data_IF_148111940151
#
_entry.id   IF_148111940151
#
_cell.length_a   1.000
_cell.length_b   1.000
_cell.length_c   1.000
_cell.angle_alpha   90.00
_cell.angle_beta   90.00
_cell.angle_gamma   90.00
#
_symmetry.space_group_name_H-M   'P 1'
#
loop_
_entity.id
_entity.type
_entity.pdbx_description
1 polymer ?
#
# COMPACT_ATOMS: atom_id res chain seq x y z
N UNK A 1 -23.22 18.33 -7.67
CA UNK A 1 -22.63 17.70 -6.67
C UNK A 1 -21.47 17.45 -6.10
N UNK A 2 -21.50 17.05 -4.86
CA UNK A 2 -20.33 17.42 -3.99
C UNK A 2 -19.09 15.74 -4.13
N UNK A 3 -18.29 15.99 -4.89
CA UNK A 3 -17.63 14.83 -5.09
C UNK A 3 -16.81 14.66 -4.04
N UNK A 4 -16.93 13.30 -3.59
CA UNK A 4 -15.83 12.81 -2.52
C UNK A 4 -14.46 12.42 -2.88
N UNK A 5 -13.37 12.55 -2.14
CA UNK A 5 -12.03 11.93 -2.17
C UNK A 5 -11.55 10.76 -3.18
N UNK A 6 -12.33 10.00 -2.91
CA UNK A 6 -12.30 8.29 -3.80
C UNK A 6 -12.91 8.74 -5.33
N UNK A 7 -13.99 9.12 -5.31
CA UNK A 7 -14.33 9.56 -6.81
C UNK A 7 -13.47 10.56 -6.96
N UNK A 8 -13.05 11.62 -7.29
CA UNK A 8 -12.32 12.62 -7.15
C UNK A 8 -11.33 11.28 -8.07
N UNK A 9 -10.41 10.97 -7.06
CA UNK A 9 -9.36 10.23 -8.13
C UNK A 9 -9.69 9.10 -8.30
N UNK A 10 -10.74 8.69 -8.44
CA UNK A 10 -10.91 7.63 -9.59
C UNK A 10 -11.52 8.42 -11.20
N UNK A 11 -11.96 9.80 -10.87
CA UNK A 11 -12.41 10.07 -12.06
C UNK A 11 -10.45 10.88 -12.82
N UNK A 12 -9.88 11.04 -11.83
CA UNK A 12 -8.49 11.97 -12.20
C UNK A 12 -7.63 10.93 -12.82
N UNK A 13 -8.17 9.35 -12.43
CA UNK A 13 -7.01 7.94 -13.40
C UNK A 13 -6.99 8.39 -14.32
N UNK A 14 -5.97 8.38 -15.23
CA UNK A 14 -5.40 8.45 -16.68
C UNK A 14 -5.16 9.92 -17.01
N UNK A 15 -5.60 11.13 -16.01
CA UNK A 15 -5.59 12.25 -16.33
C UNK A 15 -4.97 13.22 -15.85
N UNK A 16 -3.88 12.44 -14.68
CA UNK A 16 -2.73 13.60 -14.21
C UNK A 16 -1.75 14.38 -14.91
N UNK A 17 -1.31 13.80 -15.93
CA UNK A 17 -0.79 14.99 -16.76
C UNK A 17 -1.66 15.97 -17.24
N UNK A 18 -2.77 15.81 -17.64
CA UNK A 18 -3.73 17.20 -18.22
C UNK A 18 -3.63 17.78 -16.69
N UNK A 19 -4.45 17.17 -15.34
CA UNK A 19 -4.55 18.13 -14.34
C UNK A 19 -3.75 18.39 -13.30
N UNK A 20 -2.40 18.30 -13.64
CA UNK A 20 -0.99 18.44 -13.07
C UNK A 20 -1.09 20.17 -13.29
N UNK A 21 -1.02 20.12 -14.49
CA UNK A 21 -0.51 21.63 -15.32
C UNK A 21 -1.62 22.26 -15.25
N UNK A 22 -2.85 22.30 -15.28
CA UNK A 22 -3.99 23.05 -14.85
C UNK A 22 -4.31 23.84 -13.44
N UNK A 23 -3.17 22.95 -12.47
CA UNK A 23 -3.44 23.28 -11.44
C UNK A 23 -2.36 24.26 -11.28
N UNK A 24 -1.25 24.39 -12.11
CA UNK A 24 -0.29 25.21 -12.06
C UNK A 24 0.99 24.26 -11.62
N UNK A 25 1.19 22.94 -11.57
CA UNK A 25 2.28 22.09 -11.04
C UNK A 25 2.28 21.32 -12.41
N UNK A 26 3.42 21.84 -12.61
CA UNK A 26 4.86 21.63 -14.33
C UNK A 26 5.65 20.35 -14.00
N UNK A 27 4.80 19.23 -14.89
CA UNK A 27 5.55 17.80 -14.60
C UNK A 27 5.44 17.44 -16.45
N UNK A 28 6.61 16.52 -16.23
CA UNK A 28 7.32 16.64 -17.67
C UNK A 28 7.49 15.04 -17.48
N UNK A 29 6.70 14.17 -17.96
CA UNK A 29 6.68 12.19 -18.16
C UNK A 29 7.71 11.98 -17.86
N UNK A 30 8.26 10.90 -17.14
CA UNK A 30 9.38 10.08 -17.47
C UNK A 30 11.05 10.89 -17.97
N UNK A 31 10.95 12.30 -17.02
CA UNK A 31 12.09 13.02 -17.36
C UNK A 31 12.00 13.30 -15.60
N UNK A 32 13.88 13.46 -15.30
CA UNK A 32 14.12 14.24 -13.91
C UNK A 32 14.20 16.04 -14.05
N UNK A 33 13.48 16.24 -13.22
CA UNK A 33 13.47 17.80 -13.04
C UNK A 33 12.91 18.57 -11.35
N UNK A 34 12.95 19.55 -11.70
CA UNK A 34 12.74 20.27 -10.46
C UNK A 34 11.86 19.89 -9.26
N UNK A 35 11.78 19.73 -8.12
CA UNK A 35 10.45 18.73 -7.18
C UNK A 35 9.63 20.21 -7.57
N UNK A 36 8.31 20.02 -7.65
CA UNK A 36 7.50 20.99 -7.34
C UNK A 36 7.23 21.34 -5.83
N UNK A 37 7.43 20.19 -5.09
CA UNK A 37 7.26 20.30 -3.37
C UNK A 37 8.66 21.15 -2.91
N UNK A 38 9.84 20.72 -3.26
CA UNK A 38 11.10 21.46 -2.15
C UNK A 38 11.99 21.82 -3.68
N UNK A 39 11.59 22.19 -4.53
CA UNK A 39 12.80 22.39 -5.55
C UNK A 39 13.57 21.48 -6.12
N UNK A 40 14.87 22.30 -6.38
CA UNK A 40 16.39 21.67 -7.08
C UNK A 40 16.01 21.55 -8.41
N UNK A 41 16.71 20.15 -9.12
CA UNK A 41 17.28 20.82 -10.40
C UNK A 41 16.60 19.67 -10.84
N UNK A 42 16.83 18.42 -10.61
CA UNK A 42 16.67 16.64 -10.64
C UNK A 42 16.34 15.46 -10.07
N UNK A 43 16.04 15.89 -8.97
CA UNK A 43 15.57 15.03 -7.73
C UNK A 43 13.81 14.41 -8.42
N UNK A 44 13.20 15.27 -8.95
CA UNK A 44 11.79 14.81 -9.51
C UNK A 44 11.25 13.97 -10.54
N UNK A 45 10.89 12.82 -10.33
CA UNK A 45 10.22 11.79 -11.71
C UNK A 45 8.86 11.70 -11.50
N UNK A 46 8.18 11.73 -12.79
CA UNK A 46 6.70 12.12 -12.68
C UNK A 46 6.75 10.26 -14.09
N UNK A 47 6.60 9.28 -13.01
CA UNK A 47 6.14 8.10 -13.93
C UNK A 47 4.97 7.76 -14.39
N UNK A 48 4.12 8.25 -13.51
CA UNK A 48 2.55 8.46 -13.65
C UNK A 48 2.14 6.83 -14.02
N UNK A 49 2.64 5.80 -13.12
CA UNK A 49 2.17 4.50 -13.31
C UNK A 49 0.69 4.24 -12.97
N UNK A 50 0.03 3.39 -14.17
CA UNK A 50 -1.28 2.88 -14.14
C UNK A 50 -2.38 4.03 -14.22
N UNK A 51 -1.94 5.34 -14.42
CA UNK A 51 -2.30 6.83 -14.61
C UNK A 51 -2.83 7.20 -13.55
N UNK A 52 -2.33 6.91 -12.24
CA UNK A 52 -2.29 7.22 -10.64
C UNK A 52 -1.82 8.56 -10.49
N UNK A 53 -0.93 9.01 -11.87
CA UNK A 53 -0.03 10.20 -11.24
C UNK A 53 0.69 10.16 -10.53
N UNK A 54 1.40 8.79 -10.17
CA UNK A 54 2.42 8.50 -9.51
C UNK A 54 4.15 9.46 -9.82
N UNK A 55 4.93 9.35 -8.46
CA UNK A 55 5.89 10.03 -8.95
C UNK A 55 6.54 9.70 -7.96
N UNK A 56 7.67 10.32 -7.49
CA UNK A 56 9.03 9.64 -6.58
C UNK A 56 9.84 11.61 -7.07
N UNK A 57 10.66 11.77 -5.59
CA UNK A 57 11.42 12.55 -5.05
C UNK A 57 12.20 11.78 -3.79
N UNK A 58 13.63 12.03 -4.37
CA UNK A 58 14.72 11.52 -3.56
C UNK A 58 14.67 12.40 -1.83
N UNK A 59 14.08 13.39 -1.93
CA UNK A 59 13.70 14.33 -0.50
C UNK A 59 12.29 14.00 -0.03
N UNK A 60 11.51 14.19 -1.08
CA UNK A 60 9.92 14.71 -0.34
C UNK A 60 9.32 13.03 -0.33
N UNK A 61 9.84 11.82 -1.00
CA UNK A 61 9.40 10.80 -0.78
C UNK A 61 8.46 10.31 -2.22
N UNK A 62 7.75 9.34 -2.54
CA UNK A 62 7.08 8.79 -3.76
C UNK A 62 5.16 9.37 -2.79
N UNK A 63 4.58 9.34 -3.65
CA UNK A 63 2.97 9.67 -4.01
C UNK A 63 2.35 9.31 -5.34
N UNK A 64 1.07 9.24 -5.20
CA UNK A 64 0.03 9.71 -6.20
C UNK A 64 -0.17 11.14 -6.72
N UNK A 65 -1.33 11.30 -7.60
CA UNK A 65 -0.93 12.56 -7.93
C UNK A 65 -1.77 13.52 -7.05
N UNK A 66 -2.75 13.25 -6.25
CA UNK A 66 -3.01 13.37 -5.07
C UNK A 66 -2.44 14.18 -4.03
N UNK A 67 -1.52 12.90 -3.67
CA UNK A 67 -0.63 13.41 -2.71
C UNK A 67 0.25 14.13 -3.13
N UNK A 68 0.44 14.30 -4.42
CA UNK A 68 1.03 15.39 -5.21
C UNK A 68 0.67 17.06 -4.86
N UNK A 69 -0.27 17.12 -5.19
CA UNK A 69 -0.99 18.33 -4.69
C UNK A 69 -1.38 18.51 -3.75
N UNK A 70 -1.95 17.63 -2.01
CA UNK A 70 -1.47 17.69 -1.06
C UNK A 70 -0.15 18.57 -0.52
N UNK A 71 0.59 18.02 -0.95
CA UNK A 71 2.04 18.39 -0.63
C UNK A 71 2.30 20.14 -1.08
N UNK A 72 2.02 20.16 -2.94
CA UNK A 72 2.60 21.30 -3.40
C UNK A 72 1.71 22.48 -2.70
N UNK A 73 0.51 22.33 -2.23
CA UNK A 73 -0.36 23.14 -2.01
C UNK A 73 -0.86 23.34 -0.17
N UNK A 74 -0.06 22.04 0.70
CA UNK A 74 0.31 22.17 1.92
C UNK A 74 -1.51 21.77 2.84
N UNK A 75 -2.26 21.34 1.63
CA UNK A 75 -3.81 20.87 2.10
C UNK A 75 -4.29 20.06 2.69
N UNK A 76 -5.45 19.23 3.18
CA UNK A 76 -5.72 18.24 3.45
C UNK A 76 -6.48 17.49 2.01
N UNK A 77 -5.89 16.06 1.99
CA UNK A 77 -6.73 15.19 1.15
C UNK A 77 -8.31 15.99 0.87
N UNK A 78 -9.16 16.29 1.83
CA UNK A 78 -10.33 16.59 1.05
C UNK A 78 -10.25 17.73 0.07
N UNK A 79 -9.80 19.00 0.58
CA UNK A 79 -9.30 20.56 0.00
C UNK A 79 -8.03 20.34 -1.11
N UNK A 80 -7.50 19.18 -1.30
CA UNK A 80 -7.07 18.95 -2.57
C UNK A 80 -7.70 17.73 -3.80
N UNK A 81 -8.67 17.25 -2.99
CA UNK A 81 -9.75 16.50 -4.29
C UNK A 81 -10.45 17.89 -4.44
N UNK A 82 -11.12 18.67 -3.70
CA UNK A 82 -11.93 19.92 -4.43
C UNK A 82 -11.03 20.54 -4.95
N UNK A 83 -9.63 20.54 -5.31
CA UNK A 83 -8.80 21.31 -6.28
C UNK A 83 -9.32 20.16 -7.40
N UNK A 84 -8.68 19.05 -7.20
CA UNK A 84 -8.20 18.55 -8.94
C UNK A 84 -9.87 18.47 -9.02
N UNK A 85 -11.05 18.09 -8.48
CA UNK A 85 -11.88 18.23 -8.95
C UNK A 85 -12.74 19.70 -10.08
N UNK A 86 -12.00 20.65 -8.85
CA UNK A 86 -12.06 21.96 -9.91
C UNK A 86 -12.02 22.32 -11.15
N UNK A 87 -10.80 21.65 -11.58
CA UNK A 87 -10.11 21.49 -12.82
C UNK A 87 -10.26 20.12 -13.79
N UNK A 88 -10.96 18.94 -13.45
CA UNK A 88 -11.57 17.54 -13.28
C UNK A 88 -13.01 17.57 -14.17
N UNK A 89 -13.55 18.82 -13.73
CA UNK A 89 -14.88 19.01 -14.02
C UNK A 89 -15.51 19.34 -15.90
N UNK A 90 -14.29 19.08 -16.38
CA UNK A 90 -14.96 19.45 -17.95
C UNK A 90 -14.07 18.41 -19.22
N UNK A 91 -13.28 17.11 -17.84
CA UNK A 91 -12.32 16.47 -18.64
C UNK A 91 -13.65 15.40 -19.34
N UNK A 92 -13.54 14.33 -20.18
CA UNK A 92 -14.39 13.86 -20.22
C UNK A 92 -13.89 12.31 -19.43
N UNK A 93 -14.71 11.76 -19.01
CA UNK A 93 -14.71 10.44 -18.07
C UNK A 93 -13.53 9.87 -18.39
N UNK A 94 -12.41 9.68 -17.93
CA UNK A 94 -11.18 8.52 -17.81
C UNK A 94 -11.72 7.25 -18.68
N UNK A 95 -11.19 7.07 -20.04
CA UNK A 95 -11.41 5.75 -20.84
C UNK A 95 -11.82 4.38 -20.16
N UNK A 96 -12.83 4.30 -19.67
CA UNK A 96 -13.67 3.16 -19.23
C UNK A 96 -12.82 1.75 -18.89
N UNK A 97 -12.01 1.20 -19.93
CA UNK A 97 -11.31 0.36 -20.78
C UNK A 97 -9.85 0.74 -19.58
N UNK A 98 -9.48 1.39 -19.69
CA UNK A 98 -8.31 1.65 -18.95
C UNK A 98 -7.95 1.71 -17.44
N UNK A 99 -9.29 1.88 -16.96
CA UNK A 99 -9.51 2.07 -15.42
C UNK A 99 -10.18 0.91 -15.14
N UNK A 100 -10.79 0.13 -15.68
CA UNK A 100 -11.70 -1.13 -15.50
C UNK A 100 -10.23 -2.09 -15.50
N UNK A 101 -9.28 -2.07 -16.69
CA UNK A 101 -8.13 -2.89 -16.66
C UNK A 101 -6.94 -2.57 -15.08
N UNK A 102 -7.02 -0.98 -14.75
CA UNK A 102 -6.48 -1.49 -13.76
C UNK A 102 -6.70 -1.59 -12.64
N UNK A 103 -8.07 -1.38 -12.40
CA UNK A 103 -8.94 -1.83 -11.02
C UNK A 103 -8.84 -3.48 -10.77
N UNK A 104 -9.33 -3.79 -12.32
CA UNK A 104 -9.19 -5.51 -12.20
C UNK A 104 -7.47 -5.98 -11.91
N UNK A 105 -6.73 -5.51 -12.31
CA UNK A 105 -5.14 -5.61 -12.02
C UNK A 105 -5.10 -5.79 -10.39
N UNK A 106 -5.72 -4.38 -10.32
CA UNK A 106 -5.18 -4.49 -8.43
C UNK A 106 -6.26 -5.58 -7.90
N UNK A 107 -7.09 -5.80 -8.53
CA UNK A 107 -8.07 -6.97 -7.61
C UNK A 107 -7.39 -8.42 -7.91
N UNK A 108 -6.73 -8.38 -9.17
CA UNK A 108 -6.37 -9.89 -9.33
C UNK A 108 -5.19 -10.12 -8.74
N UNK A 109 -4.26 -9.35 -8.23
CA UNK A 109 -3.12 -8.89 -7.69
C UNK A 109 -3.32 -9.53 -5.90
N UNK A 110 -4.74 -8.19 -4.99
CA UNK A 110 -5.36 -8.99 -3.84
C UNK A 110 -5.93 -10.33 -4.47
N UNK A 111 -6.42 -10.94 -4.67
CA UNK A 111 -6.94 -12.39 -4.92
C UNK A 111 -5.92 -13.52 -5.07
N UNK A 112 -4.74 -13.17 -5.80
CA UNK A 112 -3.36 -13.69 -5.43
C UNK A 112 -2.95 -13.88 -4.20
N UNK A 113 -2.99 -12.52 -3.87
CA UNK A 113 -2.00 -12.45 -2.61
C UNK A 113 -3.05 -13.36 -1.16
N UNK A 114 -4.45 -13.20 -1.28
CA UNK A 114 -4.98 -13.92 -0.47
C UNK A 114 -5.03 -15.69 -0.52
N UNK A 115 -5.23 -15.70 -2.12
CA UNK A 115 -4.94 -17.30 -2.29
C UNK A 115 -3.87 -18.22 -1.62
N UNK A 116 -2.76 -16.92 -1.77
CA UNK A 116 -1.02 -17.37 -1.31
C UNK A 116 -1.16 -17.64 0.47
N UNK A 117 -2.13 -16.33 0.42
CA UNK A 117 -1.67 -16.51 2.20
C UNK A 117 -2.96 -17.41 2.92
N UNK A 118 -3.87 -17.88 2.11
CA UNK A 118 -4.28 -19.47 2.51
C UNK A 118 -3.96 -20.41 2.35
N UNK A 119 -2.97 -20.78 1.11
CA UNK A 119 -1.92 -21.69 0.91
C UNK A 119 -0.79 -21.94 1.89
N UNK A 120 -0.18 -20.39 2.05
CA UNK A 120 0.85 -20.46 3.30
C UNK A 120 0.23 -20.87 4.75
N UNK A 121 -0.74 -20.45 5.28
CA UNK A 121 -1.65 -20.91 6.45
C UNK A 121 -1.87 -22.15 6.32
N UNK A 122 -1.87 -22.92 5.64
CA UNK A 122 -2.27 -24.60 5.59
C UNK A 122 -0.61 -24.87 5.73
N UNK A 123 0.59 -24.64 5.07
CA UNK A 123 1.78 -24.65 5.45
C UNK A 123 2.44 -24.33 7.19
N UNK A 124 1.84 -23.68 8.16
CA UNK A 124 1.89 -23.21 9.68
C UNK A 124 1.54 -24.08 10.26
N UNK A 125 2.52 -24.03 11.56
CA UNK A 125 1.93 -25.09 12.49
C UNK A 125 1.39 -24.02 13.94
N UNK A 126 0.25 -24.15 14.84
CA UNK A 126 0.67 -23.34 15.75
C UNK A 126 1.63 -24.13 16.87
N UNK A 127 2.38 -23.01 17.96
CA UNK A 127 3.02 -23.39 19.05
C UNK A 127 4.29 -22.10 19.62
N UNK A 128 4.24 -22.59 20.38
CA UNK A 128 5.29 -21.01 21.18
C UNK A 128 7.12 -21.47 21.00
N UNK A 129 7.45 -20.59 21.56
CA UNK A 129 8.99 -20.72 21.85
C UNK A 129 9.60 -20.07 20.30
N UNK A 130 8.93 -19.24 19.76
CA UNK A 130 9.38 -18.28 17.90
C UNK A 130 10.51 -17.81 18.42
N UNK A 131 11.93 -17.84 17.71
CA UNK A 131 12.90 -17.22 18.06
C UNK A 131 13.11 -16.09 17.71
N UNK A 132 12.11 -15.05 16.81
CA UNK A 132 12.02 -13.79 17.34
C UNK A 132 11.17 -13.17 18.36
N UNK A 133 10.04 -13.77 18.47
CA UNK A 133 9.19 -13.70 19.84
C UNK A 133 9.88 -13.85 20.81
N UNK A 134 10.51 -14.90 21.23
CA UNK A 134 11.73 -14.76 22.17
C UNK A 134 12.29 -14.18 22.29
N UNK A 135 13.06 -13.56 21.76
CA UNK A 135 14.17 -12.46 21.36
C UNK A 135 13.24 -11.19 22.05
N UNK A 136 12.11 -11.30 21.67
CA UNK A 136 11.39 -9.69 22.08
C UNK A 136 10.64 -9.88 23.55
N UNK A 137 10.91 -10.52 23.91
CA UNK A 137 10.42 -11.53 25.31
C UNK A 137 9.40 -11.81 25.64
N UNK A 138 9.14 -12.41 24.53
CA UNK A 138 7.56 -13.36 24.27
C UNK A 138 7.37 -14.89 24.20
N UNK A 139 8.35 -15.62 24.89
CA UNK A 139 8.76 -16.79 24.76
C UNK A 139 7.27 -17.75 24.82
N UNK A 140 6.63 -17.50 25.45
CA UNK A 140 5.18 -18.10 25.62
C UNK A 140 4.50 -17.60 24.87
N UNK A 141 4.37 -17.07 24.39
CA UNK A 141 3.09 -16.44 23.36
C UNK A 141 2.74 -17.69 22.20
N UNK A 142 1.59 -18.01 21.94
CA UNK A 142 1.39 -18.69 20.90
C UNK A 142 1.25 -17.78 19.69
N UNK A 143 2.01 -18.49 18.32
CA UNK A 143 2.20 -18.13 17.17
C UNK A 143 1.78 -19.20 16.00
N UNK A 144 1.84 -18.57 14.83
CA UNK A 144 2.22 -19.65 13.62
C UNK A 144 3.56 -19.56 13.49
N UNK A 145 4.13 -20.54 12.60
CA UNK A 145 5.74 -20.70 12.23
C UNK A 145 5.30 -22.02 10.81
N UNK A 146 6.22 -20.97 10.05
CA UNK A 146 5.96 -21.75 9.23
C UNK A 146 6.85 -23.21 9.10
N UNK A 147 6.33 -24.68 8.71
CA UNK A 147 6.69 -25.89 8.50
C UNK A 147 8.07 -25.53 7.17
N UNK A 148 7.51 -24.99 6.74
CA UNK A 148 8.83 -25.26 5.24
C UNK A 148 9.30 -23.62 4.72
N UNK A 149 10.17 -23.91 3.39
CA UNK A 149 10.47 -22.78 2.92
C UNK A 149 9.81 -22.40 2.14
N UNK A 150 9.81 -21.25 2.09
CA UNK A 150 9.07 -19.86 1.06
C UNK A 150 10.12 -18.62 0.48
N UNK A 151 10.02 -18.24 -0.60
CA UNK A 151 10.89 -17.16 -1.21
C UNK A 151 9.70 -16.43 -1.88
N UNK A 152 9.62 -15.09 -1.33
CA UNK A 152 8.86 -14.07 -1.57
C UNK A 152 9.59 -12.93 -1.37
N UNK A 153 9.22 -11.73 -1.90
CA UNK A 153 9.90 -10.28 -2.06
C UNK A 153 11.50 -10.56 -1.77
N UNK A 154 12.48 -11.30 -2.33
CA UNK A 154 13.59 -11.49 -2.49
C UNK A 154 14.13 -12.26 -1.25
N UNK A 155 13.44 -12.52 -0.31
CA UNK A 155 13.94 -13.29 0.98
C UNK A 155 13.34 -14.49 1.09
N UNK A 156 14.02 -15.39 1.51
CA UNK A 156 13.73 -17.27 2.00
C UNK A 156 13.57 -17.26 3.09
N UNK A 157 12.36 -17.53 3.56
CA UNK A 157 11.75 -18.09 4.79
C UNK A 157 11.96 -19.19 5.10
N UNK A 158 12.34 -19.72 6.21
CA UNK A 158 12.40 -20.89 7.04
C UNK A 158 11.84 -21.51 7.46
N UNK A 159 11.53 -22.96 7.81
CA UNK A 159 10.96 -23.32 8.71
C UNK A 159 11.34 -22.79 10.45
N UNK A 160 10.06 -22.50 10.87
CA UNK A 160 9.94 -22.20 12.28
C UNK A 160 10.36 -20.48 12.25
N UNK A 161 9.95 -19.59 11.34
CA UNK A 161 10.16 -18.87 11.29
C UNK A 161 8.27 -17.82 11.29
N UNK A 162 8.14 -16.66 11.99
CA UNK A 162 7.00 -16.69 12.38
C UNK A 162 5.65 -15.84 11.32
N UNK A 163 4.57 -16.25 11.25
CA UNK A 163 3.45 -15.99 10.23
C UNK A 163 2.69 -15.25 11.09
N UNK A 164 2.39 -13.84 10.56
CA UNK A 164 1.34 -12.83 11.06
C UNK A 164 -0.10 -12.89 10.11
N UNK A 165 -1.12 -13.34 10.31
CA UNK A 165 -2.31 -13.38 9.57
C UNK A 165 -2.86 -12.28 9.70
N UNK A 166 -3.01 -11.46 8.36
CA UNK A 166 -4.03 -10.10 8.39
C UNK A 166 -5.04 -10.66 7.77
N UNK A 167 -6.08 -9.85 8.64
CA UNK A 167 -7.51 -9.77 8.56
C UNK A 167 -8.54 -8.51 7.81
N UNK A 168 -9.21 -8.67 7.51
CA UNK A 168 -9.68 -6.88 7.12
C UNK A 168 -11.12 -6.79 8.08
N UNK A 169 -11.46 -5.78 8.06
CA UNK A 169 -12.97 -5.62 8.75
C UNK A 169 -14.15 -6.36 8.94
N UNK A 170 -13.77 -7.00 8.00
CA UNK A 170 -15.07 -8.53 8.03
C UNK A 170 -14.55 -9.36 8.30
N UNK A 171 -12.79 -9.80 8.67
CA UNK A 171 -12.62 -10.93 9.27
C UNK A 171 -12.19 -11.59 8.40
N UNK A 172 -12.15 -11.48 6.89
CA UNK A 172 -11.42 -12.17 6.35
C UNK A 172 -9.86 -12.37 5.95
N UNK A 173 -9.45 -13.49 5.69
CA UNK A 173 -7.67 -13.45 5.13
C UNK A 173 -7.33 -12.97 4.12
N UNK A 174 -6.64 -11.78 4.18
CA UNK A 174 -6.75 -10.73 2.93
C UNK A 174 -4.72 -11.31 2.51
N UNK A 175 -4.06 -10.95 3.85
CA UNK A 175 -2.63 -10.80 3.42
C UNK A 175 -2.05 -11.93 4.37
N UNK A 176 -0.64 -12.00 4.55
CA UNK A 176 0.50 -12.21 5.75
C UNK A 176 1.34 -11.67 5.37
N UNK A 177 2.17 -11.13 6.84
CA UNK A 177 2.66 -10.90 7.63
C UNK A 177 3.81 -11.71 8.10
N UNK A 178 5.03 -11.91 7.30
CA UNK A 178 6.47 -13.31 7.37
C UNK A 178 7.57 -12.25 8.28
N UNK A 179 7.65 -12.90 9.13
CA UNK A 179 8.98 -12.14 9.98
C UNK A 179 10.05 -13.70 10.43
N UNK A 180 11.20 -13.17 10.33
CA UNK A 180 12.04 -14.37 10.13
C UNK A 180 13.21 -14.06 11.59
N UNK A 181 13.37 -14.86 11.88
CA UNK A 181 14.13 -14.92 13.30
C UNK A 181 14.89 -13.51 13.22
N UNK A 182 15.79 -13.81 12.72
CA UNK A 182 16.45 -12.21 12.32
C UNK A 182 15.87 -10.60 12.40
N UNK A 183 14.15 -10.76 12.66
CA UNK A 183 13.29 -10.08 12.75
C UNK A 183 13.29 -8.71 11.39
N UNK A 184 13.45 -9.68 10.25
CA UNK A 184 13.36 -9.33 8.70
C UNK A 184 11.95 -9.48 8.52
N UNK A 185 11.03 -8.62 8.05
CA UNK A 185 9.65 -8.05 7.56
C UNK A 185 9.33 -8.04 6.51
N UNK A 186 8.31 -9.15 6.04
CA UNK A 186 7.96 -8.50 4.62
C UNK A 186 6.04 -8.88 4.76
N UNK A 187 5.36 -8.47 3.86
CA UNK A 187 4.13 -8.70 3.19
C UNK A 187 4.14 -9.57 2.30
N UNK A 188 2.92 -10.53 2.01
CA UNK A 188 2.99 -10.52 0.14
C UNK A 188 2.49 -9.74 -0.60
N UNK A 189 3.57 -9.73 -1.50
CA UNK A 189 3.11 -8.60 -2.49
C UNK A 189 2.07 -8.82 -3.38
N UNK A 190 1.25 -7.39 -3.51
CA UNK A 190 -0.27 -7.22 -3.88
C UNK A 190 -1.24 -7.18 -2.89
N UNK A 191 -1.19 -8.08 -1.89
CA UNK A 191 -2.05 -8.36 -0.65
C UNK A 191 -2.30 -6.48 -0.12
N UNK A 192 -3.37 -6.66 0.72
CA UNK A 192 -3.93 -5.81 1.03
C UNK A 192 -3.33 -5.41 2.54
N UNK A 193 -2.91 -4.29 2.99
CA UNK A 193 -1.89 -4.26 4.27
C UNK A 193 -2.55 -2.99 5.11
N UNK A 194 -3.44 -2.00 4.60
CA UNK A 194 -4.14 -0.94 5.10
C UNK A 194 -5.34 -1.59 5.84
N UNK A 195 -5.80 -1.19 6.81
CA UNK A 195 -7.14 -1.39 7.46
C UNK A 195 -7.34 -3.34 7.42
N UNK A 196 -6.27 -3.60 7.44
CA UNK A 196 -5.84 -5.16 8.33
C UNK A 196 -5.18 -5.17 9.59
N UNK A 197 -5.57 -6.04 10.54
CA UNK A 197 -5.07 -6.26 11.65
C UNK A 197 -4.79 -7.53 11.49
N UNK A 198 -4.16 -8.09 13.10
CA UNK A 198 -3.88 -9.97 13.72
C UNK A 198 -4.37 -9.01 14.77
N UNK A 199 -5.40 -9.75 15.21
CA UNK A 199 -6.05 -9.83 16.55
C UNK A 199 -5.16 -10.93 17.80
N UNK A 200 -4.33 -10.27 19.03
CA UNK A 200 -3.77 -11.17 19.98
C UNK A 200 -4.38 -11.22 20.69
N UNK A 201 -4.90 -12.97 21.36
CA UNK A 201 -5.97 -12.47 23.13
C UNK A 201 -5.31 -12.67 23.63
N UNK A 202 -5.65 -11.69 24.27
CA UNK A 202 -4.99 -11.06 26.00
C UNK A 202 -5.63 -11.59 27.04
N UNK A 203 -5.37 -12.28 28.15
CA UNK A 203 -6.33 -12.52 29.46
C UNK A 203 -5.94 -11.10 29.41
N UNK A 204 -7.42 -10.92 30.17
CA UNK A 204 -7.20 -9.75 31.25
C UNK A 204 -6.33 -10.23 32.48
N UNK A 205 -5.50 -9.67 32.64
CA UNK A 205 -4.56 -9.38 33.96
C UNK A 205 -5.04 -8.29 34.43
N UNK A 206 -6.21 -8.66 34.93
CA UNK A 206 -6.75 -7.89 36.01
C UNK A 206 -5.67 -7.22 37.00
N UNK A 207 -5.08 -5.91 36.90
CA UNK A 207 -3.84 -4.90 37.39
C UNK A 207 -4.64 -5.09 38.73
N UNK A 208 -2.87 -5.56 39.78
CA UNK A 208 -3.04 -5.38 41.11
C UNK A 208 -2.38 -4.14 41.57
#
# INVERSE_FOLDING_TARGET
>A
MKMNVTATVSHALGHWPRILPALGIQVLKNRHQPCPVCGGSDRFRFDDREGRGTWYCNQCGAGDGLKLVEKVFGVSPSDAAAKVAAVTGSLPPADLAVTAAAVAETDAARKNAAALAQTLMAKTRPGTGNAYLTRKGFPGRECRMLTGTHRAGGVSWRAGDLVVPLYDDSGELVNLQLISADGRKRTLKGGQVRGTCHTLEGQNQAGK
#
